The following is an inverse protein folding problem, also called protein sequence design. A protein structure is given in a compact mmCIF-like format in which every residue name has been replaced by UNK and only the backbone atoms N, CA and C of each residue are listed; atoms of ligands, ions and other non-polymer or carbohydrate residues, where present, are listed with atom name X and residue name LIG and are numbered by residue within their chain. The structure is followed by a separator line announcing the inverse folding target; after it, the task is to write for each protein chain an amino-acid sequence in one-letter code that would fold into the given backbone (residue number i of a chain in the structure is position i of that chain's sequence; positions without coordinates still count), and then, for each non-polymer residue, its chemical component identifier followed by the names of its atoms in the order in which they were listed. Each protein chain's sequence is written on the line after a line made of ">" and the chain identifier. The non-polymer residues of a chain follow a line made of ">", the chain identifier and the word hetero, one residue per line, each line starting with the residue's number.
data_IF_518234814112
#
_entry.id   IF_518234814112
#
_cell.length_a   1.000
_cell.length_b   1.000
_cell.length_c   1.000
_cell.angle_alpha   90.00
_cell.angle_beta   90.00
_cell.angle_gamma   90.00
#
_symmetry.space_group_name_H-M   'P 1'
#
loop_
_entity.id
_entity.type
_entity.pdbx_description
1 polymer ?
#
# COMPACT_ATOMS: atom_id res chain seq x y z
N UNK A 1 8.44 -12.41 23.84
CA UNK A 1 8.52 -10.91 24.24
C UNK A 1 8.66 -11.06 25.71
N UNK A 2 9.88 -10.63 26.13
CA UNK A 2 10.39 -10.62 27.55
C UNK A 2 9.49 -9.63 28.56
N UNK A 3 9.66 -9.79 29.91
CA UNK A 3 8.69 -9.32 31.05
C UNK A 3 9.14 -7.91 30.88
N UNK A 4 10.41 -7.45 30.77
CA UNK A 4 10.65 -5.66 30.61
C UNK A 4 9.95 -5.05 28.87
N UNK A 5 10.39 -5.50 28.31
CA UNK A 5 9.60 -5.68 26.85
C UNK A 5 8.70 -4.97 27.01
N UNK A 6 7.54 -6.02 27.20
CA UNK A 6 5.96 -6.09 27.59
C UNK A 6 6.05 -5.07 28.20
N UNK A 7 6.30 -4.42 29.26
CA UNK A 7 6.13 -3.53 30.33
C UNK A 7 6.13 -2.22 29.77
N UNK A 8 7.63 -1.69 28.84
CA UNK A 8 7.67 -0.77 27.92
C UNK A 8 6.11 -0.73 26.88
N UNK A 9 6.31 -1.82 26.25
CA UNK A 9 4.91 -1.94 25.42
C UNK A 9 3.36 -1.25 25.86
N UNK A 10 3.30 -1.96 27.08
CA UNK A 10 2.08 -1.61 27.80
C UNK A 10 2.41 -0.02 28.24
N UNK A 11 3.25 0.70 29.13
CA UNK A 11 3.33 1.90 29.29
C UNK A 11 3.17 2.80 28.48
N UNK A 12 3.93 3.01 26.74
CA UNK A 12 3.93 3.44 25.58
C UNK A 12 2.24 3.57 25.41
N UNK A 13 1.65 2.39 24.91
CA UNK A 13 0.21 2.31 24.92
C UNK A 13 -0.68 2.71 25.92
N UNK A 14 -0.31 2.99 26.83
CA UNK A 14 -1.51 3.69 27.72
C UNK A 14 -1.22 5.04 27.86
N UNK A 15 -0.09 5.59 27.62
CA UNK A 15 0.28 6.82 27.29
C UNK A 15 -0.41 7.29 26.09
N UNK A 16 -0.09 7.11 24.73
CA UNK A 16 -0.09 6.79 23.64
C UNK A 16 -2.23 6.98 23.84
N UNK A 17 -2.99 6.23 24.27
CA UNK A 17 -4.18 5.81 24.63
C UNK A 17 -4.62 6.72 25.11
N UNK A 18 -4.10 7.67 26.11
CA UNK A 18 -4.42 9.19 26.74
C UNK A 18 -4.45 10.30 26.04
N UNK A 19 -3.51 10.46 25.50
CA UNK A 19 -3.03 11.62 24.56
C UNK A 19 -4.30 11.64 23.22
N UNK A 20 -4.78 9.99 22.42
CA UNK A 20 -5.24 10.71 21.80
C UNK A 20 -6.48 9.25 21.59
N UNK A 21 -7.48 10.40 22.60
CA UNK A 21 -8.74 9.55 23.06
C UNK A 21 -9.72 8.93 22.04
N UNK A 22 -10.03 8.31 21.60
CA UNK A 22 -10.81 7.43 20.69
C UNK A 22 -10.45 7.23 19.17
N UNK A 23 -9.06 7.57 19.28
CA UNK A 23 -8.68 7.27 17.80
C UNK A 23 -8.00 5.54 17.58
N UNK A 24 -8.95 4.46 17.77
CA UNK A 24 -8.55 3.45 17.84
C UNK A 24 -8.15 1.93 17.08
N UNK A 25 -7.97 2.98 15.73
CA UNK A 25 -7.52 2.42 14.60
C UNK A 25 -5.89 3.21 14.31
N UNK A 26 -5.73 4.27 15.03
CA UNK A 26 -4.20 4.77 15.10
C UNK A 26 -3.58 4.12 16.30
N UNK A 27 -4.07 3.67 17.54
CA UNK A 27 -3.82 2.78 18.90
C UNK A 27 -3.01 1.54 18.01
N UNK A 28 -3.98 0.86 17.30
CA UNK A 28 -4.20 -0.44 16.63
C UNK A 28 -2.83 -0.91 16.06
N UNK A 29 -2.67 -0.05 14.88
CA UNK A 29 -1.01 0.37 14.14
C UNK A 29 0.03 0.85 14.75
N UNK A 30 0.05 1.36 15.51
CA UNK A 30 1.25 1.91 16.91
C UNK A 30 1.32 0.68 17.42
N UNK A 31 0.09 -0.17 17.63
CA UNK A 31 0.51 -1.32 18.92
C UNK A 31 1.34 -2.55 17.77
N UNK A 32 0.84 -2.67 16.55
CA UNK A 32 1.36 -3.73 15.68
C UNK A 32 2.82 -3.47 15.62
N UNK A 33 2.88 -2.15 14.96
CA UNK A 33 4.49 -1.87 14.97
C UNK A 33 5.65 -2.06 16.10
N UNK A 34 5.21 -1.59 17.06
CA UNK A 34 5.94 -1.40 18.57
C UNK A 34 5.74 -2.98 18.85
N UNK A 35 5.25 -3.43 19.06
CA UNK A 35 5.38 -5.04 19.09
C UNK A 35 6.44 -5.94 18.60
N UNK A 36 6.36 -5.61 17.30
CA UNK A 36 8.02 -5.92 16.39
C UNK A 36 9.35 -5.08 16.76
N UNK A 37 8.80 -3.95 17.05
CA UNK A 37 10.37 -3.12 17.32
C UNK A 37 10.61 -2.86 18.67
N UNK A 38 10.38 -3.20 19.54
CA UNK A 38 10.12 -3.22 21.20
C UNK A 38 11.10 -3.97 20.99
N UNK A 39 11.36 -4.88 20.81
CA UNK A 39 12.85 -6.00 21.86
C UNK A 39 14.45 -4.97 20.85
N UNK A 40 14.38 -4.80 19.77
CA UNK A 40 15.06 -3.82 19.13
C UNK A 40 15.57 -2.56 20.24
N UNK A 41 14.36 -1.88 20.30
CA UNK A 41 14.92 -0.75 21.04
C UNK A 41 15.27 -1.04 22.44
N UNK A 42 14.90 -1.75 22.96
CA UNK A 42 14.57 -2.57 24.22
C UNK A 42 16.27 -2.93 24.63
N UNK A 43 17.08 -3.87 23.32
CA UNK A 43 18.45 -4.15 22.97
C UNK A 43 19.36 -2.74 22.80
N UNK A 44 18.45 -1.84 22.38
CA UNK A 44 19.74 -0.40 22.45
C UNK A 44 18.60 0.70 23.24
N UNK A 45 19.42 0.79 24.26
CA UNK A 45 18.83 1.56 25.35
C UNK A 45 18.28 3.46 24.30
N UNK A 46 20.00 3.53 23.89
CA UNK A 46 19.55 5.51 23.24
C UNK A 46 18.63 4.97 22.31
N UNK A 47 17.80 3.86 22.12
CA UNK A 47 16.57 4.98 21.10
C UNK A 47 15.24 5.25 22.24
N UNK A 48 15.39 4.59 23.42
CA UNK A 48 14.58 5.47 24.66
C UNK A 48 14.82 6.08 24.99
N UNK A 49 16.24 6.33 25.48
CA UNK A 49 16.72 7.83 25.38
C UNK A 49 16.59 9.15 25.11
N UNK A 50 16.74 9.02 23.44
CA UNK A 50 16.46 9.97 22.47
C UNK A 50 15.22 10.07 22.46
N UNK A 51 13.64 9.34 22.73
CA UNK A 51 12.43 9.03 22.72
C UNK A 51 12.00 8.84 21.30
N UNK A 52 13.00 7.93 20.56
CA UNK A 52 12.94 8.20 19.12
C UNK A 52 11.22 7.52 18.86
N UNK A 53 10.99 6.51 19.07
CA UNK A 53 9.50 6.09 18.55
C UNK A 53 8.20 6.99 18.95
N UNK A 54 8.59 7.45 20.01
CA UNK A 54 7.85 8.36 20.82
C UNK A 54 7.39 10.10 19.82
N UNK A 55 8.83 10.00 19.36
CA UNK A 55 8.69 11.30 18.24
C UNK A 55 8.31 10.32 16.65
N UNK A 56 8.66 9.15 16.33
CA UNK A 56 8.00 8.77 14.87
C UNK A 56 6.23 8.78 14.94
N UNK A 57 5.87 8.55 15.97
CA UNK A 57 4.23 8.70 16.57
C UNK A 57 3.56 9.80 16.30
N UNK A 58 4.15 10.51 17.43
CA UNK A 58 3.62 11.89 16.97
C UNK A 58 3.92 12.16 15.52
N UNK A 59 2.74 12.75 14.85
CA UNK A 59 2.87 13.56 13.73
C UNK A 59 3.82 14.79 13.81
N UNK A 60 4.32 15.41 12.76
CA UNK A 60 4.83 16.82 12.66
C UNK A 60 4.12 17.47 12.68
N UNK A 61 3.02 17.62 11.44
CA UNK A 61 1.66 18.21 11.48
C UNK A 61 0.49 17.68 11.23
N UNK A 62 -0.66 18.71 12.21
CA UNK A 62 -1.89 18.15 11.64
C UNK A 62 -2.53 19.03 10.83
N UNK A 63 -3.36 19.25 9.42
CA UNK A 63 -3.92 19.82 8.91
C UNK A 63 -5.11 19.67 8.74
N UNK A 64 -6.48 20.54 9.40
CA UNK A 64 -7.73 20.15 9.06
C UNK A 64 -8.48 21.35 8.43
N UNK A 65 -9.03 21.28 7.64
CA UNK A 65 -9.57 22.52 6.86
C UNK A 65 -11.46 21.99 6.29
N UNK A 66 -11.99 23.25 6.33
CA UNK A 66 -13.46 23.12 5.80
C UNK A 66 -13.08 23.40 4.25
N UNK A 67 -13.89 22.32 3.57
CA UNK A 67 -13.82 22.18 2.14
C UNK A 67 -15.79 22.14 2.01
N UNK A 68 -15.92 23.79 1.25
CA UNK A 68 -17.18 24.41 0.94
C UNK A 68 -17.15 24.13 -1.19
N UNK A 69 -18.15 23.64 -1.36
CA UNK A 69 -18.33 23.47 -2.83
C UNK A 69 -19.99 23.29 -3.17
N UNK A 70 -20.12 23.64 -4.43
CA UNK A 70 -21.50 23.24 -4.95
C UNK A 70 -21.62 22.11 -5.63
N UNK A 71 -22.82 21.85 -5.02
CA UNK A 71 -23.40 20.33 -6.35
C UNK A 71 -24.30 21.49 -7.78
N UNK A 72 -24.24 20.13 -8.11
CA UNK A 72 -25.11 20.58 -9.69
C UNK A 72 -26.32 21.06 -9.32
N UNK A 73 -27.42 21.08 -8.31
CA UNK A 73 -28.35 21.18 -8.26
C UNK A 73 -27.87 23.00 -7.61
N UNK A 74 -26.93 22.95 -7.23
CA UNK A 74 -26.39 25.00 -6.89
C UNK A 74 -26.20 25.03 -5.13
N UNK A 75 -26.86 23.58 -4.72
CA UNK A 75 -26.76 23.54 -3.04
C UNK A 75 -25.38 23.89 -2.51
N UNK A 76 -25.68 24.06 -1.44
CA UNK A 76 -24.18 24.85 -0.71
C UNK A 76 -23.43 23.27 0.21
N UNK A 77 -22.52 22.14 -0.22
CA UNK A 77 -21.98 21.84 0.27
C UNK A 77 -20.65 21.51 1.17
N UNK A 78 -20.46 20.80 2.56
CA UNK A 78 -19.40 21.06 3.37
C UNK A 78 -18.78 20.02 3.77
N UNK A 79 -17.69 19.80 3.57
CA UNK A 79 -17.09 18.81 3.79
C UNK A 79 -15.71 18.96 4.80
N UNK A 80 -15.05 18.21 5.15
CA UNK A 80 -13.50 18.33 6.38
C UNK A 80 -12.41 17.96 5.55
N UNK A 81 -11.36 18.44 5.26
CA UNK A 81 -10.39 18.11 4.70
C UNK A 81 -8.91 17.92 5.53
N UNK A 82 -8.28 16.77 5.51
CA UNK A 82 -7.30 16.47 6.43
C UNK A 82 -6.10 16.44 5.42
N UNK A 83 -4.77 16.80 6.19
CA UNK A 83 -3.20 16.33 6.10
C UNK A 83 -2.70 15.99 7.22
N UNK A 84 -2.76 14.57 7.33
CA UNK A 84 -1.17 14.12 8.20
C UNK A 84 -0.15 14.01 7.47
N UNK A 85 1.27 15.34 8.27
CA UNK A 85 2.23 15.34 7.77
C UNK A 85 2.97 14.59 9.00
N UNK A 86 3.45 13.37 8.36
CA UNK A 86 3.95 12.36 9.71
C UNK A 86 5.12 12.79 10.00
N UNK A 87 5.90 12.49 9.18
CA UNK A 87 7.92 12.53 9.03
C UNK A 87 8.25 12.68 8.29
N UNK A 88 8.92 13.87 8.24
CA UNK A 88 10.20 14.68 7.35
C UNK A 88 12.19 14.30 7.28
N UNK A 89 12.00 12.69 8.36
CA UNK A 89 13.29 12.47 8.64
C UNK A 89 14.12 11.85 7.39
N UNK A 90 13.73 11.67 6.26
CA UNK A 90 13.87 10.64 5.01
C UNK A 90 13.65 11.58 3.92
N UNK A 91 12.92 12.23 4.02
CA UNK A 91 12.60 13.39 2.57
C UNK A 91 11.31 14.40 3.02
N UNK A 92 10.72 14.55 1.34
CA UNK A 92 9.63 15.19 2.12
C UNK A 92 8.68 14.16 2.13
N UNK A 93 7.24 15.12 2.71
CA UNK A 93 6.33 14.60 3.28
C UNK A 93 5.60 13.60 2.20
N UNK A 94 5.47 12.09 1.87
CA UNK A 94 4.56 11.78 0.69
C UNK A 94 3.66 10.81 1.37
N UNK A 95 2.51 10.96 0.66
CA UNK A 95 1.33 10.04 0.69
C UNK A 95 -0.04 9.77 0.00
N UNK A 96 -0.84 9.04 -0.41
CA UNK A 96 -2.40 9.20 -0.99
C UNK A 96 -2.91 10.34 -0.15
N UNK A 97 -4.14 10.94 -0.77
CA UNK A 97 -4.99 11.24 -0.94
C UNK A 97 -6.27 10.82 -0.62
N UNK A 98 -7.35 10.70 -0.04
CA UNK A 98 -8.60 9.54 0.38
C UNK A 98 -9.68 10.17 0.40
N UNK A 99 -10.65 9.95 -0.75
CA UNK A 99 -12.23 10.56 -0.80
C UNK A 99 -13.06 9.58 -0.64
N UNK A 100 -13.65 9.03 0.88
CA UNK A 100 -14.59 8.47 1.37
C UNK A 100 -15.39 9.06 2.69
N UNK A 101 -16.32 8.43 2.68
CA UNK A 101 -17.51 8.96 4.07
C UNK A 101 -16.65 8.56 5.34
N UNK A 102 -16.25 7.29 5.18
CA UNK A 102 -15.41 7.12 6.49
C UNK A 102 -14.00 7.91 7.02
N UNK A 103 -13.32 8.73 6.17
CA UNK A 103 -12.29 9.51 6.78
C UNK A 103 -12.39 10.46 7.81
N UNK A 104 -11.66 9.98 8.70
CA UNK A 104 -11.75 10.49 10.18
C UNK A 104 -10.11 11.04 9.96
N UNK A 105 -9.95 11.67 11.58
CA UNK A 105 -8.35 12.12 11.97
C UNK A 105 -7.77 10.43 12.17
N UNK A 106 -8.53 9.87 13.02
CA UNK A 106 -7.74 8.58 13.50
C UNK A 106 -7.49 7.74 12.21
N UNK A 107 -7.95 7.85 11.17
CA UNK A 107 -7.80 6.75 10.02
C UNK A 107 -6.69 7.53 9.49
N UNK A 108 -6.65 8.89 9.43
CA UNK A 108 -5.42 9.31 8.38
C UNK A 108 -4.20 9.65 9.28
N UNK A 109 -4.47 9.86 10.60
CA UNK A 109 -2.80 9.40 10.97
C UNK A 109 -2.63 7.80 11.42
N UNK A 110 -3.57 6.93 11.34
CA UNK A 110 -2.77 5.29 10.98
C UNK A 110 -2.33 5.17 10.36
N UNK A 111 -3.06 5.35 9.13
CA UNK A 111 -2.58 5.55 7.65
C UNK A 111 -1.17 6.41 7.35
N UNK A 112 -0.97 7.41 7.97
CA UNK A 112 0.53 8.25 7.89
C UNK A 112 1.63 7.69 8.51
N UNK A 113 1.21 7.05 9.75
CA UNK A 113 2.03 6.47 10.58
C UNK A 113 2.67 5.15 9.70
N UNK A 114 1.84 4.33 9.46
CA UNK A 114 2.19 3.28 8.31
C UNK A 114 3.15 3.46 6.96
N UNK A 115 2.32 4.47 6.60
CA UNK A 115 3.61 5.30 5.65
C UNK A 115 4.69 5.38 5.87
N UNK A 116 5.31 5.80 7.06
CA UNK A 116 6.51 6.39 7.27
C UNK A 116 7.39 4.63 7.47
N UNK A 117 6.58 3.75 7.29
CA UNK A 117 7.43 2.56 7.34
C UNK A 117 7.65 1.68 6.08
N UNK A 118 6.48 2.08 5.15
CA UNK A 118 6.21 1.45 3.82
C UNK A 118 7.34 2.38 3.19
N UNK A 119 7.15 4.06 3.03
CA UNK A 119 8.16 4.74 2.28
C UNK A 119 9.62 4.87 2.65
N UNK A 120 10.28 4.59 3.81
CA UNK A 120 11.67 3.78 4.30
C UNK A 120 12.06 2.68 3.86
N UNK A 121 11.08 1.29 3.47
CA UNK A 121 11.57 0.39 2.71
C UNK A 121 12.24 0.53 1.04
N UNK A 122 11.43 1.78 0.60
CA UNK A 122 11.69 1.99 -1.07
C UNK A 122 13.20 2.10 -1.18
N UNK A 123 13.88 2.82 -0.33
CA UNK A 123 15.01 3.12 -0.35
C UNK A 123 15.13 4.91 -1.15
N UNK A 124 13.99 5.03 -0.88
CA UNK A 124 13.74 6.65 -1.98
C UNK A 124 13.45 7.43 -1.15
N UNK A 125 14.16 8.65 -0.96
CA UNK A 125 13.96 9.96 0.04
C UNK A 125 12.68 10.61 -0.02
N UNK A 126 12.05 9.69 0.27
CA UNK A 126 10.38 9.97 0.86
C UNK A 126 10.03 9.85 2.47
N UNK A 127 9.36 10.97 3.07
CA UNK A 127 9.09 10.80 4.10
C UNK A 127 7.63 10.62 4.43
N UNK A 128 6.88 10.95 5.44
CA UNK A 128 5.28 9.77 4.86
C UNK A 128 4.33 11.62 5.62
N UNK A 129 3.28 10.94 4.69
CA UNK A 129 1.96 11.71 5.08
C UNK A 129 0.53 11.25 4.39
N UNK A 130 0.07 11.60 5.55
CA UNK A 130 -1.70 11.10 4.13
C UNK A 130 -2.87 11.90 4.61
N UNK A 131 -3.57 12.19 3.73
CA UNK A 131 -4.51 13.23 3.71
C UNK A 131 -6.44 12.25 3.50
N UNK A 132 -6.58 13.04 3.22
CA UNK A 132 -8.41 12.95 2.83
C UNK A 132 -9.81 14.12 3.03
N UNK A 133 -10.57 13.48 2.66
CA UNK A 133 -11.64 14.08 3.00
C UNK A 133 -12.88 12.88 3.12
N UNK A 134 -13.90 13.21 3.99
CA UNK A 134 -15.01 12.68 4.41
C UNK A 134 -16.67 12.93 2.86
N UNK A 135 -15.61 13.28 2.20
CA UNK A 135 -16.34 13.56 0.59
C UNK A 135 -16.52 12.30 0.03
N UNK A 136 -17.68 11.69 -0.94
CA UNK A 136 -17.56 10.56 -1.37
C UNK A 136 -17.99 11.22 -3.06
N UNK A 137 -17.00 10.66 -3.73
CA UNK A 137 -17.29 10.80 -4.96
C UNK A 137 -17.99 9.95 -5.95
N UNK A 138 -18.36 9.05 -5.12
CA UNK A 138 -19.54 8.04 -5.89
C UNK A 138 -20.70 7.97 -6.04
N UNK A 139 -21.03 8.58 -7.78
CA UNK A 139 -22.04 9.05 -8.33
C UNK A 139 -22.44 10.13 -8.47
N UNK A 140 -21.46 11.02 -8.09
CA UNK A 140 -21.17 12.76 -8.51
C UNK A 140 -20.66 12.95 -9.40
N UNK A 141 -21.52 13.92 -10.31
CA UNK A 141 -20.20 13.66 -11.76
C UNK A 141 -18.99 14.54 -11.48
N UNK A 142 -18.55 14.58 -12.65
CA UNK A 142 -17.73 15.31 -12.86
C UNK A 142 -16.99 16.66 -12.62
N UNK A 143 -18.02 17.43 -12.55
CA UNK A 143 -18.14 19.06 -12.83
C UNK A 143 -18.06 18.92 -11.26
N UNK A 144 -19.17 18.31 -10.31
CA UNK A 144 -19.04 18.39 -8.69
C UNK A 144 -17.68 17.97 -8.29
N UNK A 145 -17.26 16.62 -8.80
CA UNK A 145 -16.07 16.35 -8.28
C UNK A 145 -14.70 17.39 -8.47
N UNK A 146 -14.77 18.06 -9.92
CA UNK A 146 -13.89 18.95 -10.09
C UNK A 146 -14.21 19.95 -9.55
N UNK A 147 -15.25 20.28 -8.66
CA UNK A 147 -15.47 21.59 -7.80
C UNK A 147 -15.08 21.43 -6.23
N UNK A 148 -15.34 20.06 -6.11
CA UNK A 148 -15.06 20.04 -4.76
C UNK A 148 -13.27 19.78 -5.05
N UNK A 149 -12.69 18.85 -5.74
CA UNK A 149 -11.03 18.98 -5.87
C UNK A 149 -10.47 20.43 -5.99
N UNK A 150 -10.82 21.14 -6.46
CA UNK A 150 -10.55 22.92 -6.64
C UNK A 150 -10.93 23.45 -5.08
N UNK A 151 -11.94 23.00 -4.31
CA UNK A 151 -11.88 24.03 -3.01
C UNK A 151 -11.36 23.18 -1.98
N UNK A 152 -10.96 22.11 -2.18
CA UNK A 152 -10.08 21.31 -1.49
C UNK A 152 -8.53 21.71 -1.52
N UNK A 153 -8.37 22.11 -2.84
CA UNK A 153 -6.70 22.29 -3.19
C UNK A 153 -6.37 23.89 -3.07
N UNK A 154 -7.47 24.50 -2.85
CA UNK A 154 -7.33 25.69 -2.55
C UNK A 154 -7.28 25.89 -0.91
N UNK A 155 -7.32 25.44 -0.16
CA UNK A 155 -6.62 25.25 1.25
C UNK A 155 -5.36 24.46 1.21
N UNK A 156 -5.31 23.15 0.31
CA UNK A 156 -4.05 22.29 0.61
C UNK A 156 -2.53 22.73 -0.17
N UNK A 157 -3.14 24.13 -0.84
CA UNK A 157 -1.75 24.43 -1.52
C UNK A 157 -0.56 24.95 -0.58
N UNK A 158 -0.90 25.68 0.24
CA UNK A 158 -0.42 26.34 1.18
C UNK A 158 0.75 25.28 1.92
N UNK A 159 0.48 24.05 2.09
CA UNK A 159 1.45 23.04 2.74
C UNK A 159 1.78 22.13 2.08
N UNK A 160 1.46 22.19 0.82
CA UNK A 160 2.30 20.85 -0.43
C UNK A 160 3.07 21.73 -1.24
N UNK A 161 4.13 20.73 -1.80
CA UNK A 161 4.70 21.57 -2.85
C UNK A 161 6.14 20.38 -3.05
N UNK A 162 6.71 20.11 -4.14
CA UNK A 162 7.86 19.44 -5.03
C UNK A 162 8.81 18.98 -3.65
N UNK A 163 9.38 20.05 -3.28
CA UNK A 163 10.40 19.24 -2.22
C UNK A 163 9.87 19.97 -0.97
N UNK A 164 8.57 19.50 -0.44
CA UNK A 164 7.47 19.74 0.98
C UNK A 164 7.09 18.85 1.21
N UNK A 165 5.88 18.54 0.02
CA UNK A 165 4.59 17.57 0.53
C UNK A 165 4.28 17.04 -0.29
N UNK A 166 4.32 15.63 -0.89
CA UNK A 166 3.98 15.59 -2.22
C UNK A 166 3.20 14.28 -2.02
N UNK A 167 1.86 14.76 -2.52
CA UNK A 167 0.53 13.76 -2.61
C UNK A 167 0.38 12.59 -3.58
N UNK A 168 -0.31 11.73 -3.60
CA UNK A 168 -0.57 11.11 -4.28
C UNK A 168 -2.39 9.93 -4.40
N UNK A 169 -2.90 9.46 -5.23
CA UNK A 169 -3.75 8.91 -5.29
C UNK A 169 -4.21 7.64 -3.85
N UNK A 170 -5.19 7.74 -3.40
CA UNK A 170 -5.77 6.96 -2.70
C UNK A 170 -6.98 5.97 -3.03
N UNK A 171 -8.08 5.61 -2.36
CA UNK A 171 -9.30 5.12 -2.38
C UNK A 171 -10.48 6.32 -2.56
N UNK A 172 -10.88 6.54 -3.88
CA UNK A 172 -11.62 7.40 -4.38
C UNK A 172 -10.73 8.57 -4.89
N UNK A 173 -9.70 8.97 -5.15
CA UNK A 173 -8.95 9.61 -5.88
C UNK A 173 -8.03 8.88 -6.79
N UNK A 174 -8.38 8.76 -8.23
CA UNK A 174 -7.85 8.59 -9.15
C UNK A 174 -6.89 9.62 -10.41
N UNK A 175 -6.83 8.88 -11.44
CA UNK A 175 -5.81 9.85 -12.28
C UNK A 175 -7.11 11.19 -12.89
N UNK A 176 -8.40 11.19 -12.46
CA UNK A 176 -9.12 12.59 -12.89
C UNK A 176 -9.11 13.41 -11.31
N UNK A 177 -8.99 13.17 -10.41
CA UNK A 177 -9.17 14.02 -9.12
C UNK A 177 -7.64 14.62 -8.85
N UNK A 178 -6.51 13.95 -9.49
CA UNK A 178 -5.24 14.12 -9.34
C UNK A 178 -5.22 15.46 -10.71
N UNK A 179 -5.65 15.17 -11.74
CA UNK A 179 -5.49 16.34 -12.75
C UNK A 179 -6.38 17.14 -12.32
N UNK A 180 -7.45 17.08 -12.07
CA UNK A 180 -8.31 18.58 -11.12
C UNK A 180 -7.33 19.36 -9.86
N UNK A 181 -7.38 18.65 -8.68
CA UNK A 181 -5.67 18.86 -7.82
C UNK A 181 -4.96 19.83 -8.44
N UNK A 182 -4.20 18.98 -9.51
CA UNK A 182 -2.88 19.62 -9.75
C UNK A 182 -2.96 21.04 -10.72
N UNK A 183 -4.51 20.83 -11.75
CA UNK A 183 -4.77 22.44 -12.19
C UNK A 183 -5.15 23.07 -11.66
N UNK A 184 -5.75 23.21 -10.23
CA UNK A 184 -5.77 24.32 -9.71
C UNK A 184 -4.94 24.83 -8.60
N UNK A 185 -3.84 23.66 -7.89
CA UNK A 185 -2.41 24.11 -7.98
C UNK A 185 -1.54 24.69 -8.53
N UNK A 186 -1.48 24.18 -10.08
CA UNK A 186 -1.00 25.57 -10.87
C UNK A 186 -1.35 26.63 -11.07
N UNK A 187 -2.62 26.82 -11.01
CA UNK A 187 -3.38 27.71 -11.20
C UNK A 187 -2.68 29.00 -9.79
N UNK A 188 -3.17 28.24 -8.90
CA UNK A 188 -2.70 29.33 -7.56
C UNK A 188 -1.55 29.47 -7.13
N UNK A 189 -0.61 28.78 -7.32
CA UNK A 189 0.83 29.09 -7.48
C UNK A 189 1.71 29.68 -8.89
N UNK A 190 0.73 29.33 -9.57
CA UNK A 190 1.77 29.88 -10.98
C UNK A 190 3.32 29.02 -11.45
N UNK A 191 2.89 27.65 -10.93
CA UNK A 191 4.18 26.81 -10.87
C UNK A 191 3.57 25.82 -11.78
N UNK A 192 4.38 24.95 -12.44
CA UNK A 192 4.42 23.81 -12.90
C UNK A 192 5.78 22.72 -12.07
N UNK A 193 5.14 22.06 -10.95
CA UNK A 193 6.23 21.52 -10.59
C UNK A 193 6.09 19.76 -10.23
N UNK A 194 6.54 18.95 -9.37
CA UNK A 194 6.24 17.76 -9.25
C UNK A 194 5.67 17.52 -7.90
N UNK A 195 4.81 18.51 -7.98
CA UNK A 195 3.62 17.90 -7.03
C UNK A 195 2.62 17.05 -6.81
N UNK A 196 2.34 16.47 -6.66
CA UNK A 196 1.41 14.96 -6.61
C UNK A 196 1.99 14.68 -7.70
N UNK A 197 1.97 13.29 -7.31
CA UNK A 197 2.04 11.88 -8.37
C UNK A 197 0.88 11.15 -8.70
N UNK A 198 1.18 10.25 -9.98
CA UNK A 198 -0.21 9.84 -10.31
C UNK A 198 -0.91 10.47 -11.81
N UNK A 199 0.20 11.26 -12.34
CA UNK A 199 -0.15 12.25 -12.84
C UNK A 199 -0.56 11.67 -15.01
N UNK A 200 -0.66 12.38 -15.41
CA UNK A 200 -0.84 11.85 -16.65
C UNK A 200 0.73 11.74 -17.21
N UNK A 201 0.85 10.73 -18.09
CA UNK A 201 2.24 10.75 -18.68
C UNK A 201 2.45 12.20 -19.53
N UNK A 202 1.68 12.95 -20.00
CA UNK A 202 1.32 14.00 -21.19
C UNK A 202 2.00 15.44 -20.10
N UNK A 203 2.06 15.31 -18.90
CA UNK A 203 1.75 16.29 -18.25
C UNK A 203 3.27 15.72 -16.49
N UNK A 204 3.91 15.08 -17.02
CA UNK A 204 4.95 14.84 -15.82
C UNK A 204 4.75 13.18 -15.03
N UNK A 205 3.77 12.42 -15.39
CA UNK A 205 3.35 11.14 -14.42
C UNK A 205 4.47 10.47 -15.29
N UNK A 206 4.99 9.35 -14.57
CA UNK A 206 5.87 8.16 -15.14
C UNK A 206 4.68 7.04 -15.85
N UNK A 207 5.73 5.99 -16.56
CA UNK A 207 5.34 5.28 -17.07
C UNK A 207 4.82 4.10 -15.82
N UNK A 208 3.97 2.73 -16.44
CA UNK A 208 3.99 1.50 -15.63
C UNK A 208 3.74 2.05 -13.83
N UNK A 209 2.83 3.25 -13.29
CA UNK A 209 2.40 3.59 -12.44
C UNK A 209 1.16 2.76 -12.22
N UNK A 210 0.09 2.49 -12.93
CA UNK A 210 -0.93 1.11 -13.19
C UNK A 210 -0.32 -0.11 -12.60
N UNK A 211 0.74 -0.52 -13.32
CA UNK A 211 0.81 -1.70 -13.42
C UNK A 211 2.30 -2.31 -11.67
N UNK A 212 2.48 -1.05 -11.58
CA UNK A 212 3.30 -1.34 -10.08
C UNK A 212 3.45 -1.50 -8.96
N UNK A 213 2.51 -1.70 -8.40
CA UNK A 213 2.07 -2.30 -7.45
C UNK A 213 1.67 -3.86 -7.90
N UNK A 214 0.99 -4.27 -8.73
CA UNK A 214 1.12 -5.66 -8.84
C UNK A 214 2.33 -6.24 -9.56
N UNK A 215 3.23 -5.42 -10.12
CA UNK A 215 4.65 -5.96 -10.27
C UNK A 215 5.46 -6.27 -9.40
N UNK A 216 5.27 -4.91 -8.61
CA UNK A 216 6.23 -5.27 -7.48
C UNK A 216 6.16 -6.61 -6.50
N UNK A 217 5.09 -6.41 -6.55
CA UNK A 217 4.44 -8.08 -5.64
C UNK A 217 4.69 -9.09 -6.28
N UNK A 218 4.74 -9.32 -7.48
CA UNK A 218 5.23 -10.50 -7.93
C UNK A 218 7.51 -10.82 -7.53
N UNK A 219 7.70 -9.14 -7.88
CA UNK A 219 9.00 -9.42 -8.06
C UNK A 219 9.68 -9.37 -6.51
N UNK A 220 8.56 -9.10 -5.40
CA UNK A 220 8.79 -9.60 -3.84
C UNK A 220 8.81 -10.63 -4.01
N UNK A 221 8.00 -11.31 -4.09
CA UNK A 221 7.53 -12.68 -3.76
C UNK A 221 8.39 -13.75 -4.64
N UNK A 222 9.28 -13.33 -5.84
CA UNK A 222 10.35 -14.15 -6.50
C UNK A 222 11.41 -14.35 -6.13
N UNK A 223 11.85 -12.65 -5.05
CA UNK A 223 13.22 -12.77 -4.22
C UNK A 223 12.95 -13.92 -3.10
N UNK A 224 11.42 -13.68 -2.45
CA UNK A 224 11.27 -14.86 -1.34
C UNK A 224 11.63 -16.30 -1.64
N UNK A 225 10.92 -16.49 -2.86
CA UNK A 225 10.85 -18.15 -3.91
C UNK A 225 11.98 -18.17 -3.93
N UNK A 226 12.96 -17.32 -4.57
CA UNK A 226 14.84 -17.53 -4.56
C UNK A 226 15.69 -18.39 -3.48
N UNK A 227 15.32 -17.57 -2.49
CA UNK A 227 15.89 -17.91 -0.85
C UNK A 227 15.32 -19.53 -0.78
N UNK A 228 14.96 -20.18 -1.16
CA UNK A 228 14.58 -21.61 -1.24
C UNK A 228 14.83 -22.39 -2.65
N UNK A 229 15.43 -21.70 -3.07
CA UNK A 229 15.57 -22.19 -4.83
C UNK A 229 14.66 -22.12 -5.60
N UNK A 230 13.58 -21.63 -5.82
CA UNK A 230 12.74 -21.85 -6.31
C UNK A 230 12.06 -20.60 -6.99
N UNK A 231 11.13 -20.69 -8.02
CA UNK A 231 10.33 -19.67 -8.56
C UNK A 231 9.42 -19.48 -8.82
N UNK A 232 8.63 -18.67 -9.79
CA UNK A 232 7.46 -18.97 -10.43
C UNK A 232 6.89 -19.86 -11.38
N UNK A 233 7.85 -20.36 -11.86
CA UNK A 233 8.13 -21.47 -13.09
C UNK A 233 7.09 -22.95 -12.66
N UNK A 234 6.31 -23.27 -13.95
CA UNK A 234 5.43 -23.85 -13.43
C UNK A 234 4.69 -23.66 -12.13
N UNK A 235 4.30 -22.92 -11.39
CA UNK A 235 3.32 -22.74 -10.19
C UNK A 235 2.20 -22.21 -10.59
N UNK A 236 1.34 -22.78 -9.77
CA UNK A 236 0.02 -22.62 -9.83
C UNK A 236 -0.40 -21.35 -8.74
N UNK A 237 -0.65 -20.19 -9.11
CA UNK A 237 -1.47 -19.20 -8.61
C UNK A 237 -2.21 -18.84 -7.92
N UNK A 238 -3.12 -18.47 -7.06
CA UNK A 238 -4.30 -17.62 -6.87
C UNK A 238 -4.60 -16.29 -6.28
N UNK A 239 -5.13 -15.79 -7.08
CA UNK A 239 -5.19 -14.37 -6.90
C UNK A 239 -6.59 -13.69 -6.46
N UNK A 240 -6.73 -13.21 -5.65
CA UNK A 240 -7.73 -12.12 -5.33
C UNK A 240 -8.07 -10.93 -6.02
N UNK A 241 -9.47 -10.35 -6.16
CA UNK A 241 -9.35 -9.50 -6.68
C UNK A 241 -9.37 -9.67 -8.29
N UNK A 242 -9.76 -8.15 -8.70
CA UNK A 242 -9.80 -8.44 -10.28
C UNK A 242 -10.00 -6.57 -10.35
N UNK A 243 -8.98 -6.07 -9.98
CA UNK A 243 -9.13 -4.47 -9.93
C UNK A 243 -7.49 -4.72 -10.35
N UNK A 244 -6.82 -3.37 -10.54
CA UNK A 244 -5.98 -3.19 -11.05
C UNK A 244 -4.87 -3.93 -10.38
N UNK A 245 -4.51 -4.11 -9.13
CA UNK A 245 -3.47 -4.61 -8.20
C UNK A 245 -3.17 -6.33 -8.76
N UNK A 246 -4.99 -6.98 -8.57
CA UNK A 246 -5.10 -8.36 -9.26
C UNK A 246 -4.26 -8.31 -11.17
N UNK A 247 -4.95 -7.57 -11.64
CA UNK A 247 -4.54 -7.83 -12.79
C UNK A 247 -3.36 -7.44 -13.38
N UNK A 248 -2.56 -6.93 -13.00
CA UNK A 248 -0.88 -6.93 -13.39
C UNK A 248 -0.25 -7.70 -12.14
N UNK A 249 -0.69 -8.30 -11.22
CA UNK A 249 -0.11 -9.15 -10.43
C UNK A 249 -0.73 -10.91 -11.26
N UNK A 250 -1.62 -10.49 -12.08
CA UNK A 250 -1.95 -11.77 -12.85
C UNK A 250 -0.88 -11.67 -13.94
N UNK A 251 -0.67 -10.69 -14.77
CA UNK A 251 0.00 -10.15 -16.12
C UNK A 251 1.49 -10.46 -15.86
N UNK A 252 1.82 -10.35 -14.39
CA UNK A 252 3.92 -10.09 -14.20
C UNK A 252 4.09 -11.75 -14.07
N UNK A 253 3.19 -12.37 -13.00
CA UNK A 253 3.03 -14.05 -12.66
C UNK A 253 3.20 -14.87 -14.23
N UNK A 254 1.92 -14.75 -14.78
CA UNK A 254 1.94 -14.93 -16.46
C UNK A 254 3.33 -15.06 -16.98
N UNK A 255 4.14 -13.56 -16.85
CA UNK A 255 5.59 -13.21 -18.05
C UNK A 255 6.53 -13.97 -16.98
N UNK A 256 6.30 -14.89 -15.52
CA UNK A 256 7.48 -15.32 -15.15
C UNK A 256 7.27 -17.02 -15.01
N UNK A 257 6.37 -17.43 -15.42
CA UNK A 257 5.89 -18.86 -16.28
C UNK A 257 5.23 -19.79 -15.16
N UNK A 258 4.66 -18.91 -14.91
CA UNK A 258 3.32 -19.35 -13.73
C UNK A 258 1.98 -19.59 -14.17
N UNK A 259 1.21 -20.48 -13.95
CA UNK A 259 -0.41 -20.54 -13.91
C UNK A 259 -1.11 -20.51 -13.09
N UNK A 260 -1.85 -18.36 -13.57
CA UNK A 260 -2.93 -18.19 -12.89
C UNK A 260 -4.10 -19.34 -12.96
N UNK A 261 -4.65 -19.26 -11.94
CA UNK A 261 -6.10 -19.90 -11.70
C UNK A 261 -7.21 -19.51 -11.15
N UNK A 262 -7.23 -18.51 -10.07
CA UNK A 262 -8.35 -17.48 -10.15
C UNK A 262 -8.39 -16.00 -9.76
N UNK A 263 -9.65 -15.25 -10.64
CA UNK A 263 -8.94 -13.94 -10.05
C UNK A 263 -11.08 -14.04 -9.05
N UNK A 264 -11.18 -12.77 -8.32
CA UNK A 264 -12.55 -12.58 -7.68
C UNK A 264 -12.64 -11.13 -7.39
N UNK A 265 -14.03 -10.60 -7.30
CA UNK A 265 -14.32 -9.63 -7.11
C UNK A 265 -15.56 -9.89 -5.24
N UNK A 266 -16.39 -8.78 -5.42
CA UNK A 266 -17.49 -8.87 -4.43
C UNK A 266 -18.11 -9.83 -3.83
N UNK A 267 -18.41 -10.06 -5.75
CA UNK A 267 -20.17 -11.46 -5.67
C UNK A 267 -19.65 -12.92 -6.12
N UNK A 268 -17.93 -13.21 -5.92
CA UNK A 268 -17.62 -14.52 -5.89
C UNK A 268 -16.03 -14.73 -6.47
N UNK A 269 -15.78 -15.91 -6.79
CA UNK A 269 -14.48 -16.04 -7.35
C UNK A 269 -14.71 -17.17 -8.84
N UNK A 270 -13.78 -17.00 -9.63
CA UNK A 270 -13.75 -17.63 -10.77
C UNK A 270 -12.29 -18.56 -10.94
N UNK A 271 -12.39 -19.94 -11.03
CA UNK A 271 -11.13 -20.97 -11.02
C UNK A 271 -11.63 -21.47 -12.13
N UNK A 272 -10.09 -21.46 -12.94
CA UNK A 272 -10.17 -22.23 -13.90
C UNK A 272 -8.81 -22.97 -14.06
N UNK A 273 -9.54 -24.28 -14.31
CA UNK A 273 -8.39 -25.46 -13.71
C UNK A 273 -7.46 -25.40 -15.20
N UNK A 274 -7.64 -24.38 -16.18
CA UNK A 274 -6.86 -24.94 -17.61
C UNK A 274 -5.95 -23.29 -17.57
N UNK A 275 -6.20 -22.54 -16.64
CA UNK A 275 -5.40 -21.63 -16.28
C UNK A 275 -5.88 -20.11 -17.07
N UNK A 276 -5.74 -19.04 -17.08
CA UNK A 276 -6.25 -18.00 -17.04
C UNK A 276 -4.91 -17.15 -18.25
N UNK A 277 -4.73 -17.61 -19.23
CA UNK A 277 -4.03 -17.09 -20.28
C UNK A 277 -4.21 -15.56 -20.74
N UNK A 278 -2.65 -15.11 -21.70
CA UNK A 278 -2.62 -13.71 -21.87
C UNK A 278 -4.25 -12.88 -22.74
N UNK A 279 -4.81 -13.99 -22.91
CA UNK A 279 -5.70 -13.92 -23.65
C UNK A 279 -7.00 -13.85 -22.87
N UNK A 280 -6.93 -14.44 -21.82
CA UNK A 280 -8.15 -14.76 -21.02
C UNK A 280 -8.08 -13.40 -20.02
N UNK A 281 -6.99 -13.16 -19.63
CA UNK A 281 -6.63 -11.92 -18.91
C UNK A 281 -7.04 -10.74 -19.71
N UNK A 282 -6.97 -10.48 -20.73
CA UNK A 282 -7.29 -9.16 -21.81
C UNK A 282 -8.75 -8.66 -21.49
N UNK A 283 -9.14 -10.53 -22.01
CA UNK A 283 -10.83 -10.20 -21.70
C UNK A 283 -11.92 -9.80 -20.55
N UNK A 284 -10.88 -10.16 -19.26
CA UNK A 284 -11.21 -9.91 -17.47
C UNK A 284 -10.92 -8.00 -17.29
N UNK A 285 -9.41 -7.83 -17.91
CA UNK A 285 -9.09 -6.13 -18.28
C UNK A 285 -10.53 -5.70 -19.20
N UNK A 286 -10.71 -5.94 -20.15
CA UNK A 286 -11.83 -5.27 -20.85
C UNK A 286 -13.25 -5.00 -20.00
N UNK A 287 -13.46 -6.50 -19.49
CA UNK A 287 -14.82 -6.72 -18.43
C UNK A 287 -14.67 -5.42 -17.51
N UNK A 288 -13.91 -5.56 -16.61
CA UNK A 288 -13.58 -4.91 -15.49
C UNK A 288 -13.28 -3.36 -15.66
N UNK A 289 -12.67 -2.97 -16.83
CA UNK A 289 -12.00 -1.71 -17.05
C UNK A 289 -13.21 -0.84 -18.01
N UNK A 290 -13.53 -1.46 -19.24
CA UNK A 290 -14.75 -0.59 -19.87
C UNK A 290 -16.25 -0.72 -20.08
N UNK A 291 -16.32 -2.18 -19.34
CA UNK A 291 -17.57 -2.57 -19.37
C UNK A 291 -18.15 -2.49 -17.62
N UNK A 292 -17.22 -2.44 -16.73
CA UNK A 292 -17.76 -2.24 -15.20
C UNK A 292 -18.52 -3.15 -14.89
N UNK A 293 -18.27 -4.78 -16.05
CA UNK A 293 -18.75 -6.35 -15.58
C UNK A 293 -18.67 -6.70 -13.72
N UNK A 294 -18.91 -8.11 -14.27
CA UNK A 294 -18.69 -8.82 -12.90
C UNK A 294 -17.46 -9.86 -13.16
N UNK A 295 -17.31 -10.63 -12.47
CA UNK A 295 -15.75 -11.93 -12.44
C UNK A 295 -16.86 -13.22 -13.34
N UNK A 296 -18.01 -13.40 -12.37
CA UNK A 296 -19.07 -14.39 -13.03
C UNK A 296 -19.09 -14.53 -14.44
N UNK A 297 -18.96 -13.23 -14.99
CA UNK A 297 -19.20 -13.64 -16.78
C UNK A 297 -18.44 -13.74 -17.55
N UNK A 298 -16.96 -14.24 -16.78
CA UNK A 298 -16.12 -15.03 -17.43
C UNK A 298 -16.49 -16.06 -17.30
N UNK A 299 -16.65 -17.33 -16.66
CA UNK A 299 -17.41 -18.55 -16.75
C UNK A 299 -18.65 -18.75 -17.48
N UNK A 300 -18.92 -17.39 -17.67
CA UNK A 300 -20.47 -17.48 -18.64
C UNK A 300 -19.46 -17.85 -20.11
N UNK A 301 -18.70 -16.90 -20.14
CA UNK A 301 -17.58 -17.08 -21.81
C UNK A 301 -16.81 -18.57 -22.02
N UNK A 302 -16.17 -19.18 -20.83
CA UNK A 302 -15.11 -19.95 -20.34
C UNK A 302 -15.88 -21.00 -20.05
N UNK A 303 -16.20 -22.24 -20.77
CA UNK A 303 -16.88 -23.41 -19.99
C UNK A 303 -16.03 -24.13 -18.89
N UNK A 304 -14.88 -23.85 -19.17
CA UNK A 304 -14.03 -24.91 -18.32
C UNK A 304 -14.20 -24.05 -16.95
N UNK A 305 -13.97 -23.04 -16.79
CA UNK A 305 -13.85 -22.20 -15.84
C UNK A 305 -15.31 -22.19 -14.86
N UNK A 306 -15.25 -22.53 -13.32
CA UNK A 306 -16.35 -22.63 -12.28
C UNK A 306 -16.10 -21.16 -11.88
N UNK A 307 -17.55 -21.07 -10.70
CA UNK A 307 -18.23 -19.79 -10.49
C UNK A 307 -18.41 -19.80 -9.01
N UNK A 308 -17.23 -19.39 -8.49
CA UNK A 308 -18.18 -20.09 -6.55
C UNK A 308 -18.95 -18.56 -6.05
N UNK A 309 -19.97 -18.51 -5.98
CA UNK A 309 -20.77 -17.30 -5.97
C UNK A 309 -20.45 -17.31 -3.93
N UNK A 310 -19.67 -15.58 -3.44
CA UNK A 310 -19.99 -15.47 -2.27
C UNK A 310 -18.45 -15.67 -1.61
N UNK A 311 -17.84 -16.81 -2.26
CA UNK A 311 -16.71 -17.66 -1.83
C UNK A 311 -15.07 -16.54 -1.96
N UNK A 312 -14.45 -16.65 -1.17
CA UNK A 312 -12.86 -16.22 -1.65
C UNK A 312 -11.70 -17.07 -2.27
N UNK A 313 -11.01 -17.53 -3.22
CA UNK A 313 -10.57 -17.94 -3.74
C UNK A 313 -9.24 -19.12 -2.94
N UNK A 314 -9.48 -18.82 -1.72
CA UNK A 314 -8.15 -19.88 -0.52
C UNK A 314 -8.58 -21.14 -0.48
N UNK A 315 -10.00 -21.47 -0.59
CA UNK A 315 -10.10 -23.09 -0.85
C UNK A 315 -9.47 -23.84 -2.52
N UNK A 316 -8.87 -22.90 -3.18
CA UNK A 316 -8.17 -23.41 -4.33
C UNK A 316 -7.27 -24.20 -4.10
N UNK A 317 -6.18 -25.23 -4.42
CA UNK A 317 -4.93 -25.74 -4.14
C UNK A 317 -3.96 -24.57 -4.97
N UNK A 318 -3.24 -24.20 -4.50
CA UNK A 318 -1.84 -23.12 -5.10
C UNK A 318 -0.76 -23.52 -4.05
N UNK A 319 -0.34 -23.11 -4.76
CA UNK A 319 1.51 -22.96 -4.93
C UNK A 319 1.66 -21.32 -3.86
N UNK A 320 0.92 -20.45 -5.13
CA UNK A 320 1.38 -19.01 -4.89
C UNK A 320 -0.02 -18.48 -4.06
N UNK A 321 -0.30 -18.09 -2.98
CA UNK A 321 -1.25 -16.81 -3.41
C UNK A 321 -1.19 -15.78 -3.11
N UNK A 322 -1.90 -14.81 -4.11
CA UNK A 322 -1.56 -13.39 -4.15
C UNK A 322 -3.03 -12.42 -3.16
N UNK A 323 -3.31 -12.56 -2.61
CA UNK A 323 -4.72 -11.59 -1.70
C UNK A 323 -4.13 -9.76 -2.06
N UNK A 324 -4.83 -9.60 -3.31
CA UNK A 324 -4.85 -8.49 -4.09
C UNK A 324 -6.33 -7.69 -3.87
N UNK A 325 -7.52 -8.24 -3.61
CA UNK A 325 -8.46 -7.54 -2.98
C UNK A 325 -8.79 -6.61 -2.13
N UNK A 326 -8.89 -6.82 -0.88
CA UNK A 326 -9.27 -5.97 0.26
C UNK A 326 -8.77 -6.21 1.32
N UNK A 327 -9.26 -5.19 2.89
CA UNK A 327 -8.48 -5.37 3.60
C UNK A 327 -9.38 -6.39 4.35
N UNK A 328 -8.69 -7.44 4.99
CA UNK A 328 -9.26 -8.62 6.03
C UNK A 328 -9.73 -9.37 5.23
N UNK A 329 -9.36 -9.97 4.08
CA UNK A 329 -10.24 -10.71 3.17
C UNK A 329 -9.57 -12.40 3.49
N UNK A 330 -8.37 -12.55 4.20
CA UNK A 330 -7.87 -13.87 4.49
C UNK A 330 -7.91 -14.31 5.80
N UNK A 331 -8.74 -14.67 6.14
CA UNK A 331 -8.88 -14.84 7.54
C UNK A 331 -7.71 -16.70 7.70
N UNK A 332 -8.24 -16.74 9.23
CA UNK A 332 -7.57 -17.80 9.94
C UNK A 332 -7.90 -19.29 9.56
N UNK A 333 -8.98 -19.42 9.09
CA UNK A 333 -9.46 -20.70 8.58
C UNK A 333 -9.17 -20.83 7.29
N UNK A 334 -9.32 -19.69 6.65
CA UNK A 334 -8.44 -19.85 5.39
C UNK A 334 -7.20 -20.11 5.04
N UNK A 335 -6.33 -19.47 6.15
CA UNK A 335 -4.55 -19.79 5.87
C UNK A 335 -4.65 -21.67 6.30
N UNK A 336 -5.08 -21.69 7.20
CA UNK A 336 -5.22 -23.20 7.70
C UNK A 336 -5.47 -23.82 6.29
N UNK A 337 -6.27 -23.92 5.37
CA UNK A 337 -6.70 -24.42 4.14
C UNK A 337 -5.61 -24.02 3.24
N UNK A 338 -5.18 -23.01 3.06
CA UNK A 338 -3.93 -22.87 1.99
C UNK A 338 -2.37 -23.86 2.40
N UNK A 339 -2.54 -23.61 3.91
CA UNK A 339 -0.76 -24.45 4.37
C UNK A 339 -1.39 -25.96 4.18
N UNK A 340 -2.58 -26.74 4.30
CA UNK A 340 -2.76 -27.64 4.61
C UNK A 340 -2.86 -28.38 3.19
N UNK A 341 -3.44 -27.48 1.83
CA UNK A 341 -3.39 -27.42 0.62
C UNK A 341 -1.35 -27.52 -0.08
N UNK A 342 -0.69 -27.32 0.56
CA UNK A 342 0.91 -27.01 0.12
C UNK A 342 1.40 -25.41 -0.45
N UNK A 343 0.50 -24.71 -0.08
CA UNK A 343 0.93 -23.02 -0.62
C UNK A 343 1.99 -23.20 0.15
N UNK A 344 3.03 -22.26 -0.72
CA UNK A 344 4.06 -22.15 -0.06
C UNK A 344 4.96 -20.67 -0.22
N UNK A 345 3.76 -19.71 -0.54
CA UNK A 345 4.22 -18.40 -0.79
C UNK A 345 3.22 -17.83 -0.34
N UNK A 346 2.51 -16.96 0.42
CA UNK A 346 1.79 -15.79 0.25
C UNK A 346 2.46 -14.19 0.33
N UNK A 347 1.90 -13.64 -0.80
CA UNK A 347 2.67 -11.99 -0.85
C UNK A 347 1.53 -11.32 -1.32
N UNK A 348 1.13 -10.51 -0.14
CA UNK A 348 -0.05 -9.39 -0.26
C UNK A 348 0.29 -8.14 -0.88
N UNK A 349 -0.78 -8.53 -2.32
CA UNK A 349 -1.11 -7.53 -3.10
C UNK A 349 -2.05 -6.18 -2.34
N UNK A 350 -2.62 -5.89 -1.71
CA UNK A 350 -3.52 -5.37 -1.10
C UNK A 350 -2.98 -4.52 0.14
N UNK A 351 -3.64 -3.90 0.99
CA UNK A 351 -3.16 -3.50 2.34
C UNK A 351 -3.96 -4.48 3.33
N UNK A 352 -3.35 -4.56 3.81
CA UNK A 352 -3.64 -5.75 5.08
C UNK A 352 -4.42 -7.05 4.72
N UNK A 353 -4.77 -7.66 3.90
CA UNK A 353 -6.20 -8.47 3.17
C UNK A 353 -5.45 -9.59 4.42
N UNK A 354 -4.68 -9.74 5.02
CA UNK A 354 -4.41 -11.01 6.11
C UNK A 354 -4.86 -10.48 7.22
N UNK A 355 -5.78 -11.45 7.89
CA UNK A 355 -6.16 -10.88 9.96
C UNK A 355 -5.07 -11.29 10.40
N UNK A 356 -5.09 -10.70 11.75
CA UNK A 356 -3.45 -11.24 12.71
C UNK A 356 -3.51 -12.36 12.59
N UNK A 357 -4.93 -13.12 12.94
CA UNK A 357 -4.98 -14.75 13.50
C UNK A 357 -3.95 -15.47 12.11
N UNK A 358 -4.71 -15.26 10.91
CA UNK A 358 -3.77 -15.62 9.30
C UNK A 358 -2.61 -15.34 9.33
N UNK A 359 -1.89 -14.80 9.85
CA UNK A 359 -0.78 -14.10 9.67
C UNK A 359 -0.25 -15.06 10.98
N UNK A 360 -0.73 -15.26 12.19
CA UNK A 360 -0.32 -16.36 12.88
C UNK A 360 0.19 -17.35 12.60
N UNK A 361 -1.15 -18.52 11.24
CA UNK A 361 -1.21 -19.73 10.70
C UNK A 361 0.45 -19.59 10.05
N UNK A 362 0.20 -18.49 8.72
CA UNK A 362 1.74 -18.74 8.33
C UNK A 362 2.90 -18.67 9.00
N UNK A 363 3.14 -17.75 9.83
CA UNK A 363 4.47 -17.88 10.77
C UNK A 363 4.56 -19.27 11.45
N UNK A 364 3.37 -19.50 11.77
CA UNK A 364 3.87 -21.08 12.64
C UNK A 364 4.32 -21.83 11.73
N UNK A 365 3.91 -21.75 10.60
CA UNK A 365 3.88 -23.28 9.47
C UNK A 365 5.32 -22.80 8.84
N UNK A 366 6.03 -21.43 8.97
CA UNK A 366 7.08 -20.96 8.72
C UNK A 366 6.67 -21.20 6.88
N UNK A 367 5.71 -20.75 6.71
CA UNK A 367 5.69 -19.95 4.99
C UNK A 367 6.06 -19.00 4.44
N UNK A 368 6.71 -19.19 3.55
CA UNK A 368 7.12 -17.84 3.00
C UNK A 368 5.88 -16.59 2.75
N UNK A 369 5.74 -15.78 4.05
CA UNK A 369 4.83 -14.84 3.62
C UNK A 369 5.22 -13.46 3.72
N UNK A 370 4.86 -12.42 3.37
CA UNK A 370 5.75 -11.22 3.31
C UNK A 370 4.30 -10.28 3.15
N UNK A 371 4.27 -9.09 4.30
CA UNK A 371 3.11 -8.05 4.86
C UNK A 371 3.32 -6.96 3.61
N UNK A 372 1.82 -6.72 3.18
CA UNK A 372 1.21 -5.51 2.59
C UNK A 372 2.60 -4.57 2.09
N UNK A 373 3.12 -3.84 3.47
CA UNK A 373 3.94 -3.02 3.85
C UNK A 373 5.14 -3.16 2.82
N UNK A 374 6.02 -4.25 2.67
CA UNK A 374 7.15 -4.69 1.65
C UNK A 374 6.68 -5.31 0.35
N UNK A 375 5.59 -6.30 0.17
CA UNK A 375 5.68 -6.16 -0.78
C UNK A 375 5.03 -5.82 -1.77
N UNK A 376 3.75 -4.64 -1.26
CA UNK A 376 3.23 -4.00 -2.29
C UNK A 376 3.83 -2.78 -2.72
N UNK A 377 4.36 -2.25 -1.69
CA UNK A 377 5.52 -1.28 -2.24
C UNK A 377 5.73 -0.47 -3.70
N UNK A 378 5.60 -1.13 -4.83
CA UNK A 378 6.20 -0.98 -5.74
C UNK A 378 5.25 0.32 -6.37
N UNK A 379 3.92 0.62 -5.63
CA UNK A 379 3.39 1.43 -6.19
C UNK A 379 3.83 2.61 -5.42
N UNK A 380 4.39 2.65 -3.99
CA UNK A 380 4.49 4.13 -3.87
C UNK A 380 6.15 4.34 -4.07
N UNK A 381 6.74 2.90 -4.70
CA UNK A 381 8.16 3.22 -5.23
C UNK A 381 8.10 3.74 -6.72
N UNK A 382 7.19 3.30 -7.43
CA UNK A 382 7.26 3.95 -8.71
C UNK A 382 6.60 5.92 -8.71
N UNK A 383 5.58 6.11 -7.45
CA UNK A 383 5.33 7.53 -7.14
C UNK A 383 6.41 8.66 -6.87
N UNK A 384 7.77 7.60 -6.16
CA UNK A 384 8.84 8.56 -5.70
C UNK A 384 10.00 8.04 -6.89
N UNK A 385 10.23 7.73 -7.84
CA UNK A 385 10.55 7.16 -9.42
C UNK A 385 9.76 8.38 -10.53
N UNK A 386 8.29 8.76 -9.80
CA UNK A 386 7.74 10.32 -10.75
C UNK A 386 8.25 11.29 -10.35
N UNK A 387 8.56 11.48 -8.82
CA UNK A 387 9.24 12.40 -8.31
C UNK A 387 10.44 13.17 -8.60
N UNK A 388 11.62 11.78 -9.25
CA UNK A 388 13.12 11.88 -9.34
C UNK A 388 13.00 12.45 -11.07
N UNK A 389 12.04 11.69 -11.81
CA UNK A 389 11.61 12.08 -12.95
C UNK A 389 11.18 13.96 -13.20
N UNK A 390 10.26 14.25 -12.37
CA UNK A 390 9.71 15.64 -12.49
C UNK A 390 10.93 16.49 -11.95
N UNK A 391 11.40 16.00 -11.18
CA UNK A 391 13.18 17.01 -10.77
C UNK A 391 13.89 16.89 -11.47
N UNK A 392 14.51 16.21 -11.97
CA UNK A 392 15.29 15.78 -13.48
C UNK A 392 14.64 16.80 -14.64
N UNK A 393 13.59 16.76 -14.71
CA UNK A 393 12.60 17.40 -16.08
C UNK A 393 12.83 16.36 -17.20
N UNK A 394 13.07 15.39 -16.60
CA UNK A 394 13.58 13.66 -17.74
C UNK A 394 11.98 12.82 -17.98
N UNK A 395 12.28 11.94 -19.03
CA UNK A 395 10.91 10.74 -19.04
C UNK A 395 12.15 9.67 -19.43
N UNK A 396 11.46 9.30 -18.49
CA UNK A 396 12.19 7.88 -18.42
C UNK A 396 11.48 6.40 -19.43
N UNK A 397 11.85 5.38 -20.20
CA UNK A 397 11.13 4.53 -20.90
C UNK A 397 10.23 4.02 -19.26
N UNK A 398 9.43 2.94 -20.03
CA UNK A 398 8.73 1.85 -19.48
C UNK A 398 10.01 0.88 -18.80
N UNK A 399 10.95 0.28 -19.59
CA UNK A 399 11.80 -0.52 -19.07
C UNK A 399 13.07 0.26 -18.36
N UNK A 400 13.35 1.50 -18.45
CA UNK A 400 14.37 2.07 -17.21
C UNK A 400 13.30 2.17 -16.06
N UNK A 401 11.77 2.25 -16.05
CA UNK A 401 11.21 2.54 -14.71
C UNK A 401 10.94 0.61 -14.07
N UNK A 402 10.80 0.09 -14.96
CA UNK A 402 10.71 -1.44 -14.34
C UNK A 402 12.03 -2.26 -13.96
N UNK A 403 13.03 -1.59 -14.24
CA UNK A 403 14.42 -1.88 -14.33
C UNK A 403 14.27 -1.26 -12.47
N UNK A 404 14.27 -0.17 -12.75
CA UNK A 404 14.35 0.44 -11.09
C UNK A 404 13.67 0.06 -9.90
N UNK A 405 12.40 -0.30 -10.68
CA UNK A 405 11.45 -0.46 -9.68
C UNK A 405 11.67 -2.22 -8.95
N UNK A 406 11.97 -3.12 -9.95
CA UNK A 406 12.90 -4.31 -9.96
C UNK A 406 13.69 -4.29 -8.60
N UNK A 407 14.40 -3.36 -8.68
CA UNK A 407 16.19 -3.12 -8.06
C UNK A 407 15.47 -2.66 -6.66
N UNK A 408 14.41 -1.79 -6.64
CA UNK A 408 14.03 -1.60 -5.16
C UNK A 408 13.51 -2.52 -4.49
N UNK A 409 12.22 -3.02 -5.59
CA UNK A 409 11.55 -4.92 -4.80
C UNK A 409 12.96 -5.71 -4.19
N UNK A 410 14.13 -5.44 -4.52
CA UNK A 410 15.06 -6.93 -4.38
C UNK A 410 16.17 -5.86 -3.32
N UNK A 411 15.52 -4.70 -3.02
CA UNK A 411 16.25 -3.85 -1.64
C UNK A 411 15.31 -4.02 -0.64
N UNK A 412 13.94 -4.29 -1.27
CA UNK A 412 13.44 -4.11 -0.16
C UNK A 412 13.18 -5.83 0.89
N UNK A 413 13.43 -6.69 -0.59
CA UNK A 413 13.67 -7.94 0.62
C UNK A 413 14.75 -8.26 1.31
N UNK A 414 15.94 -7.72 0.84
CA UNK A 414 16.94 -8.13 1.29
C UNK A 414 17.07 -7.30 2.69
N UNK A 415 16.56 -6.05 3.00
CA UNK A 415 16.90 -5.79 3.54
C UNK A 415 15.57 -6.29 4.79
N UNK A 416 14.64 -6.82 4.58
CA UNK A 416 13.57 -7.85 5.32
C UNK A 416 14.49 -9.13 5.39
N UNK A 417 15.09 -9.23 5.00
CA UNK A 417 16.01 -11.03 4.95
C UNK A 417 16.91 -10.70 6.47
N UNK A 418 17.94 -8.96 6.27
CA UNK A 418 18.37 -8.67 7.26
C UNK A 418 18.51 -9.02 8.55
N UNK A 419 17.03 -8.33 8.81
CA UNK A 419 16.37 -7.97 10.42
C UNK A 419 15.47 -8.86 10.49
N UNK A 420 14.66 -9.74 9.64
CA UNK A 420 14.20 -10.74 10.11
C UNK A 420 14.46 -12.25 9.85
N UNK A 421 15.87 -12.44 9.79
CA UNK A 421 16.22 -13.97 9.61
C UNK A 421 15.93 -13.80 11.36
N UNK A 422 15.78 -15.72 11.83
CA UNK A 422 15.55 -15.68 13.31
C UNK A 422 16.79 -16.64 13.55
N UNK A 423 17.07 -17.74 14.31
CA UNK A 423 18.30 -18.26 14.97
C UNK A 423 18.20 -19.42 13.53
N UNK A 424 16.89 -20.28 13.15
CA UNK A 424 16.48 -21.71 13.12
C UNK A 424 16.71 -21.01 11.13
N UNK A 425 16.82 -19.78 10.82
CA UNK A 425 17.10 -19.48 9.42
C UNK A 425 15.68 -19.30 8.69
N UNK A 426 14.53 -19.24 9.41
CA UNK A 426 13.20 -18.86 8.67
C UNK A 426 13.33 -17.53 8.72
N UNK A 427 12.63 -16.97 7.81
CA UNK A 427 12.55 -15.11 7.30
C UNK A 427 10.94 -14.39 7.69
N UNK A 428 11.00 -14.28 8.60
CA UNK A 428 9.61 -13.36 9.51
C UNK A 428 10.03 -11.99 8.70
N UNK A 429 9.01 -11.97 7.69
CA UNK A 429 9.39 -10.95 6.65
C UNK A 429 8.56 -9.52 7.59
N UNK A 430 7.72 -10.12 8.00
CA UNK A 430 6.88 -8.73 9.30
C UNK A 430 7.68 -8.27 10.08
N UNK A 431 8.36 -9.27 10.98
CA UNK A 431 9.39 -8.20 11.77
C UNK A 431 10.37 -7.99 10.94
N UNK A 432 11.07 -8.41 9.66
CA UNK A 432 11.84 -7.69 9.36
C UNK A 432 11.68 -6.59 8.60
N UNK A 433 10.63 -6.07 7.57
CA UNK A 433 10.01 -4.91 7.35
C UNK A 433 9.11 -3.91 8.67
N UNK A 434 9.13 -4.04 9.69
CA UNK A 434 9.16 -3.06 10.51
C UNK A 434 10.02 -2.47 11.09
N UNK A 435 11.50 -3.48 11.62
CA UNK A 435 12.45 -3.28 11.78
C UNK A 435 13.36 -2.63 10.94
N UNK A 436 13.20 -2.40 9.53
CA UNK A 436 14.26 -2.11 8.55
C UNK A 436 13.60 -1.03 8.34
N UNK A 437 12.11 -0.77 8.56
CA UNK A 437 11.69 0.70 8.24
C UNK A 437 11.95 1.71 9.54
N UNK A 438 11.72 1.36 10.35
CA UNK A 438 12.08 1.72 11.46
C UNK A 438 13.68 2.35 11.95
N UNK A 439 14.62 1.37 11.34
CA UNK A 439 16.18 2.00 11.81
C UNK A 439 16.14 3.15 11.04
N UNK A 440 15.88 2.70 9.67
CA UNK A 440 16.63 3.67 8.39
C UNK A 440 15.68 5.57 9.04
N UNK A 441 14.77 5.30 9.62
CA UNK A 441 14.05 6.65 9.86
C UNK A 441 14.94 7.01 11.42
N UNK A 442 14.72 6.06 12.37
CA UNK A 442 15.69 6.13 12.93
C UNK A 442 16.91 6.98 13.16
N UNK A 443 17.58 6.56 12.76
CA UNK A 443 19.15 7.01 12.22
C UNK A 443 19.08 8.56 11.72
N UNK A 444 18.03 8.33 10.75
CA UNK A 444 18.00 9.84 9.86
C UNK A 444 17.22 10.73 10.83
N UNK A 445 16.63 10.59 12.09
CA UNK A 445 16.42 11.72 13.34
C UNK A 445 17.37 11.84 14.29
N UNK A 446 18.35 10.47 14.27
CA UNK A 446 19.26 10.99 14.99
C UNK A 446 19.97 11.72 15.22
N UNK A 447 20.47 11.51 13.48
CA UNK A 447 21.70 12.49 12.47
C UNK A 447 21.07 13.97 12.29
N UNK A 448 20.19 14.48 12.47
CA UNK A 448 19.31 15.50 12.35
C UNK A 448 18.74 16.32 13.55
N UNK A 449 18.75 15.84 14.48
CA UNK A 449 18.95 16.25 16.57
C UNK A 449 17.63 16.01 16.87
N UNK A 450 16.96 17.24 17.37
CA UNK A 450 16.20 17.52 17.85
C UNK A 450 15.14 18.87 17.00
N UNK A 451 14.73 18.49 16.17
CA UNK A 451 14.35 19.19 14.95
C UNK A 451 12.62 19.19 14.89
#
# INVERSE_FOLDING_TARGET
>A
MDQYTKNYVDGFMADLIARNPGEKEFHQAVKEVLESVAPYIVEHPYLMDLKVFERIVEPERIIIFRVPWLDDEGEIRVNRGFRVQCSSAIGPYKGGIRFHPSVNLSIMKFLAFEQTFKNSLTTLPMGSAKGGSDFDPKGKSDNEVMRFCQSFMTELHKHIGADTDVPAGDIGVGGREIGYMFGQYKRLRDEFTGVLTGKGQTWGGSPMRPEATGYGTCYFASAMLATRGDSYEGKTVAISGSGNVAQFAAQKALQLGAKVVTMSDSNGTIYDPDGIDAEKLAYIMELKNIYRGRIREYAEKYPTAQYFPGERPWGVKCDIAMPCATQNELNEEQAKTLVANGCICVAEGANMPCTPEAIEVFQSAKLLYSPGKASNAGGVATSGLEMTQNSMRLKWTREEVDAHLRKIMTDIHEACVKYGTEEDGYVNYVKGANIAGFIKVAEAMMAQGLV
#
